data_IF_122146899626
#
_entry.id   IF_122146899626
#
_cell.length_a   1.000
_cell.length_b   1.000
_cell.length_c   1.000
_cell.angle_alpha   90.00
_cell.angle_beta   90.00
_cell.angle_gamma   90.00
#
_symmetry.space_group_name_H-M   'P 1'
#
loop_
_entity.id
_entity.type
_entity.pdbx_description
1 polymer ?
#
# COMPACT_ATOMS: atom_id res chain seq x y z
N UNK A 1 15.90 -16.45 4.86
CA UNK A 1 15.13 -15.40 5.06
C UNK A 1 16.17 -15.00 6.39
N UNK A 2 16.48 -13.69 6.37
CA UNK A 2 16.90 -12.74 7.56
C UNK A 2 15.80 -12.66 8.66
N UNK A 3 15.94 -12.58 10.16
CA UNK A 3 15.27 -12.55 11.11
C UNK A 3 14.65 -10.98 10.68
N UNK A 4 13.75 -10.63 11.19
CA UNK A 4 13.52 -9.14 10.77
C UNK A 4 13.53 -8.40 12.20
N UNK A 5 14.27 -7.23 11.74
CA UNK A 5 14.80 -6.02 12.62
C UNK A 5 13.77 -5.59 13.68
N UNK A 6 14.03 -5.62 14.59
CA UNK A 6 13.02 -4.80 16.17
C UNK A 6 12.68 -3.61 15.30
N UNK A 7 13.45 -2.76 14.81
CA UNK A 7 12.35 -1.79 14.19
C UNK A 7 11.17 -2.52 13.19
N UNK A 8 11.45 -3.19 11.91
CA UNK A 8 10.70 -3.35 11.15
C UNK A 8 9.25 -4.50 12.17
N UNK A 9 9.58 -5.28 13.38
CA UNK A 9 8.56 -5.68 13.79
C UNK A 9 7.69 -4.58 14.58
N UNK A 10 8.57 -3.60 15.13
CA UNK A 10 7.62 -2.46 15.47
C UNK A 10 6.59 -2.17 14.61
N UNK A 11 7.22 -1.95 13.43
CA UNK A 11 6.52 -0.99 12.60
C UNK A 11 5.02 -2.24 11.98
N UNK A 12 5.69 -3.37 11.78
CA UNK A 12 4.74 -4.26 11.83
C UNK A 12 3.36 -4.63 12.41
N UNK A 13 3.69 -4.30 13.81
CA UNK A 13 2.68 -4.36 15.08
C UNK A 13 2.05 -2.71 14.65
N UNK A 14 2.33 -1.96 14.52
CA UNK A 14 1.91 -0.77 14.43
C UNK A 14 1.12 -0.63 13.36
N UNK A 15 1.39 -0.96 11.73
CA UNK A 15 0.76 -1.18 10.82
C UNK A 15 -0.68 -1.75 11.19
N UNK A 16 -0.60 -3.23 12.14
CA UNK A 16 -1.74 -4.07 12.12
C UNK A 16 -2.73 -3.33 13.15
N UNK A 17 -1.94 -2.79 13.88
CA UNK A 17 -2.80 -1.83 15.27
C UNK A 17 -3.68 -0.55 14.65
N UNK A 18 -3.29 -0.17 13.54
CA UNK A 18 -4.22 1.12 13.33
C UNK A 18 -5.19 0.54 12.07
N UNK A 19 -5.07 -0.94 11.17
CA UNK A 19 -5.89 -1.52 10.47
C UNK A 19 -6.83 -1.69 11.36
N UNK A 20 -6.61 -2.85 12.40
CA UNK A 20 -7.56 -3.02 12.76
C UNK A 20 -8.73 -1.75 14.23
N UNK A 21 -7.88 -1.01 14.48
CA UNK A 21 -8.10 -0.14 15.45
C UNK A 21 -8.95 1.10 14.85
N UNK A 22 -9.83 1.34 13.45
CA UNK A 22 -10.30 2.42 13.11
C UNK A 22 -11.27 3.13 14.00
N UNK A 23 -10.43 4.58 14.17
CA UNK A 23 -10.40 5.25 15.29
C UNK A 23 -9.70 5.28 16.79
N UNK A 24 -9.74 3.91 17.13
CA UNK A 24 -8.35 4.54 18.36
C UNK A 24 -6.65 4.96 18.43
N UNK A 25 -6.80 5.71 19.26
CA UNK A 25 -5.38 6.36 19.53
C UNK A 25 -4.34 4.95 19.98
N UNK A 26 -3.84 4.73 18.65
CA UNK A 26 -2.48 3.20 19.55
C UNK A 26 -1.65 4.42 19.98
N UNK A 27 -1.15 3.30 21.34
CA UNK A 27 -0.22 3.70 21.47
C UNK A 27 1.26 3.13 21.51
N UNK A 28 2.37 3.55 22.34
CA UNK A 28 3.68 3.20 22.29
C UNK A 28 3.19 1.98 23.24
N UNK A 29 2.92 1.52 24.21
CA UNK A 29 3.13 0.37 24.94
C UNK A 29 2.27 -0.84 24.10
N UNK A 30 0.87 -0.46 23.61
CA UNK A 30 0.46 -1.52 23.17
C UNK A 30 1.08 -1.82 21.44
N UNK A 31 2.04 -0.76 20.86
CA UNK A 31 2.68 -1.29 19.79
C UNK A 31 3.93 -2.04 20.09
N UNK A 32 4.46 -1.75 21.46
CA UNK A 32 5.98 -2.62 22.04
C UNK A 32 5.42 -4.10 22.39
N UNK A 33 4.20 -4.43 23.46
CA UNK A 33 3.48 -5.09 23.44
C UNK A 33 3.06 -6.29 22.19
N UNK A 34 2.38 -5.86 21.55
CA UNK A 34 2.22 -6.12 20.12
C UNK A 34 3.45 -6.82 19.19
N UNK A 35 4.77 -6.20 19.48
CA UNK A 35 5.77 -5.88 18.53
C UNK A 35 6.75 -7.17 19.15
N UNK A 36 5.85 -7.90 20.65
CA UNK A 36 6.99 -8.56 21.45
C UNK A 36 8.53 -7.84 21.94
N UNK A 37 8.68 -6.74 22.02
CA UNK A 37 9.51 -5.73 22.49
C UNK A 37 9.55 -5.27 24.13
N UNK A 38 10.99 -4.62 24.40
CA UNK A 38 10.89 -3.83 25.34
C UNK A 38 10.00 -2.39 25.22
N UNK A 39 9.86 -1.23 26.05
CA UNK A 39 9.42 0.00 25.69
C UNK A 39 10.93 0.76 25.11
N UNK A 40 11.97 0.46 26.39
CA UNK A 40 13.34 0.71 25.62
C UNK A 40 13.56 0.42 24.32
N UNK A 41 13.02 -0.68 24.27
CA UNK A 41 13.78 -1.41 22.34
C UNK A 41 13.11 -0.67 21.37
N UNK A 42 11.70 -0.53 21.92
CA UNK A 42 10.96 0.43 20.65
C UNK A 42 11.61 2.00 20.48
N UNK A 43 11.19 2.82 22.02
CA UNK A 43 12.14 4.39 21.97
C UNK A 43 13.43 4.65 21.28
N UNK A 44 14.32 3.25 21.27
CA UNK A 44 15.39 3.47 20.49
C UNK A 44 15.41 3.35 19.06
N UNK A 45 13.87 3.12 18.56
CA UNK A 45 13.87 3.08 17.21
C UNK A 45 12.91 4.18 16.92
N UNK A 46 12.52 4.42 17.48
CA UNK A 46 11.31 5.21 17.53
C UNK A 46 10.64 6.06 18.67
N UNK A 47 11.55 7.54 19.21
CA UNK A 47 11.80 7.59 20.22
C UNK A 47 10.01 8.67 20.55
N UNK A 48 9.46 8.79 19.53
CA UNK A 48 7.60 8.96 19.48
C UNK A 48 6.67 8.73 19.01
N UNK A 49 5.93 9.04 19.12
CA UNK A 49 4.78 8.58 18.08
C UNK A 49 4.65 8.87 16.91
N UNK A 50 4.96 10.08 16.71
CA UNK A 50 5.08 10.87 15.53
C UNK A 50 6.33 10.32 14.77
N UNK A 51 7.08 9.96 15.49
CA UNK A 51 8.46 8.84 14.77
C UNK A 51 7.79 7.68 14.03
N UNK A 52 7.09 7.35 14.67
CA UNK A 52 6.58 5.57 14.04
C UNK A 52 5.26 6.24 12.92
N UNK A 53 4.98 7.14 13.30
CA UNK A 53 4.11 7.55 12.15
C UNK A 53 5.13 7.73 10.70
N UNK A 54 5.91 8.88 10.84
CA UNK A 54 7.45 8.63 9.70
C UNK A 54 7.56 7.21 9.14
N UNK A 55 8.13 6.58 10.30
CA UNK A 55 8.52 5.27 10.21
C UNK A 55 7.49 4.76 9.01
N UNK A 56 6.21 4.69 9.07
CA UNK A 56 5.26 3.70 8.37
C UNK A 56 5.30 4.78 7.22
N UNK A 57 5.12 5.44 6.64
CA UNK A 57 5.07 6.94 6.03
C UNK A 57 6.26 6.39 5.33
N UNK A 58 7.46 6.63 5.66
CA UNK A 58 8.72 5.93 5.00
C UNK A 58 8.56 4.87 4.25
N UNK A 59 8.35 3.37 4.87
CA UNK A 59 8.04 2.35 4.92
C UNK A 59 7.27 2.00 3.17
N UNK A 60 6.04 3.02 3.10
CA UNK A 60 5.52 3.10 1.89
C UNK A 60 6.06 3.56 0.97
N UNK A 61 6.74 4.41 0.91
CA UNK A 61 7.25 5.24 0.25
C UNK A 61 8.55 4.52 -0.96
N UNK A 62 9.26 3.47 0.10
CA UNK A 62 9.88 2.25 -0.28
C UNK A 62 9.51 0.91 -0.85
N UNK A 63 7.90 0.85 -0.59
CA UNK A 63 7.51 -0.35 -0.78
C UNK A 63 6.76 -0.11 -2.51
N UNK A 64 6.03 1.05 -2.19
CA UNK A 64 5.79 2.02 -3.50
C UNK A 64 6.82 1.84 -4.91
N UNK A 65 7.95 2.65 -4.26
CA UNK A 65 9.35 2.63 -5.43
C UNK A 65 9.68 1.36 -5.84
N UNK A 66 9.48 0.26 -4.83
CA UNK A 66 9.90 -1.31 -5.29
C UNK A 66 8.77 -1.48 -6.20
N UNK A 67 7.32 -1.20 -6.04
CA UNK A 67 6.32 -1.71 -6.53
C UNK A 67 5.99 -1.11 -8.13
N UNK A 68 6.45 0.10 -8.05
CA UNK A 68 6.80 0.71 -9.95
C UNK A 68 7.59 0.54 -10.37
N UNK A 69 8.95 -0.46 -9.74
CA UNK A 69 9.45 -0.48 -10.17
C UNK A 69 9.42 -2.26 -11.00
N UNK A 70 8.64 -2.82 -10.10
CA UNK A 70 8.41 -4.26 -10.29
C UNK A 70 7.46 -3.90 -11.57
N UNK A 71 6.39 -3.38 -11.12
CA UNK A 71 5.13 -2.44 -12.24
C UNK A 71 6.23 -2.51 -14.11
N UNK A 72 7.15 -1.46 -14.09
CA UNK A 72 8.31 -1.18 -14.94
C UNK A 72 8.39 -2.68 -15.65
N UNK A 73 8.71 -3.88 -14.93
CA UNK A 73 9.53 -4.65 -14.99
C UNK A 73 9.00 -5.98 -15.54
N UNK A 74 7.58 -5.87 -15.15
CA UNK A 74 6.58 -7.25 -15.04
C UNK A 74 6.87 -7.86 -17.11
N UNK A 75 7.04 -8.90 -16.83
CA UNK A 75 7.19 -9.96 -18.14
C UNK A 75 5.38 -9.96 -18.27
N UNK A 76 4.74 -9.82 -17.90
CA UNK A 76 2.94 -10.05 -18.26
C UNK A 76 2.22 -8.64 -18.60
N UNK A 77 3.65 -7.52 -18.43
CA UNK A 77 3.08 -6.14 -19.04
C UNK A 77 2.40 -5.39 -17.86
N UNK A 78 1.81 -4.49 -17.51
CA UNK A 78 1.55 -3.09 -16.95
C UNK A 78 0.34 -3.41 -16.33
N UNK A 79 -0.98 -4.05 -17.42
CA UNK A 79 -2.25 -4.20 -17.35
C UNK A 79 -2.46 -5.50 -15.86
N UNK A 80 -1.48 -6.35 -16.78
CA UNK A 80 -1.90 -8.15 -16.10
C UNK A 80 -1.07 -7.67 -14.74
N UNK A 81 -0.07 -7.08 -14.21
CA UNK A 81 0.35 -7.16 -13.16
C UNK A 81 -0.56 -5.87 -12.16
N UNK A 82 -0.57 -4.48 -12.57
CA UNK A 82 -1.43 -3.80 -12.05
C UNK A 82 -3.10 -4.44 -11.47
N UNK A 83 -3.45 -5.36 -12.15
CA UNK A 83 -5.03 -6.03 -11.52
C UNK A 83 -4.58 -6.87 -11.04
N UNK A 84 -3.67 -8.13 -11.38
CA UNK A 84 -3.31 -9.13 -10.28
C UNK A 84 -3.20 -8.40 -8.85
N UNK A 85 -2.07 -7.53 -8.54
CA UNK A 85 -1.62 -7.13 -7.21
C UNK A 85 -2.03 -6.42 -6.39
N UNK A 86 -3.35 -5.46 -7.10
CA UNK A 86 -4.54 -5.15 -7.00
C UNK A 86 -5.31 -5.80 -5.83
N UNK A 87 -5.44 -7.14 -5.99
CA UNK A 87 -6.42 -8.03 -5.61
C UNK A 87 -5.48 -8.82 -4.42
N UNK A 88 -3.99 -9.57 -5.13
CA UNK A 88 -3.11 -10.10 -4.20
C UNK A 88 -2.73 -9.93 -2.94
N UNK A 89 -2.56 -8.26 -2.82
CA UNK A 89 -1.79 -7.69 -2.14
C UNK A 89 -2.93 -6.85 -1.45
N UNK A 90 -4.25 -6.41 -1.60
CA UNK A 90 -4.79 -5.77 -0.80
C UNK A 90 -4.65 -5.59 0.57
N UNK A 91 -4.38 -6.58 1.50
CA UNK A 91 -4.27 -7.26 2.63
C UNK A 91 -3.46 -7.41 3.45
N UNK A 92 -2.05 -7.52 2.79
CA UNK A 92 -0.83 -7.80 3.02
C UNK A 92 0.35 -7.12 2.10
N UNK A 93 1.51 -7.08 2.62
CA UNK A 93 2.34 -6.32 2.08
C UNK A 93 2.77 -4.69 1.94
N UNK A 94 2.24 -4.63 0.44
CA UNK A 94 2.19 -2.91 0.76
C UNK A 94 0.62 -2.49 0.38
N UNK A 95 -0.42 -3.15 0.15
CA UNK A 95 -1.98 -3.03 0.29
C UNK A 95 -1.92 -2.75 1.95
N UNK A 96 -1.90 -3.40 3.22
CA UNK A 96 -1.73 -2.96 4.48
C UNK A 96 -0.96 -2.08 4.97
N UNK A 97 0.50 -1.73 4.36
CA UNK A 97 0.68 -0.38 4.79
C UNK A 97 0.43 0.60 3.83
N UNK A 98 -0.20 0.53 3.10
CA UNK A 98 -0.66 1.84 2.19
C UNK A 98 -2.15 2.31 3.13
N UNK A 99 -3.29 0.78 3.34
CA UNK A 99 -4.23 0.91 4.26
C UNK A 99 -3.97 1.71 5.40
N UNK A 100 -2.75 1.55 6.02
CA UNK A 100 -2.22 1.90 7.22
C UNK A 100 -2.22 3.85 7.48
N UNK A 101 -1.13 4.33 6.23
CA UNK A 101 -1.29 5.45 6.08
C UNK A 101 -2.47 6.38 5.46
N UNK A 102 -3.41 5.66 5.11
CA UNK A 102 -4.28 6.16 4.49
C UNK A 102 -5.40 6.10 5.55
N UNK A 103 -5.68 5.06 6.51
CA UNK A 103 -6.32 5.41 7.74
C UNK A 103 -5.79 6.60 8.63
N UNK A 104 -4.23 7.01 8.65
CA UNK A 104 -3.54 8.11 9.05
C UNK A 104 -4.42 9.44 8.96
N UNK A 105 -4.00 9.50 6.84
CA UNK A 105 -4.54 10.79 6.18
C UNK A 105 -5.76 11.02 6.78
N UNK A 106 -6.91 10.18 6.87
CA UNK A 106 -8.12 10.09 7.36
C UNK A 106 -8.41 10.73 8.66
N UNK A 107 -7.39 10.96 9.90
CA UNK A 107 -7.41 11.35 10.81
C UNK A 107 -6.79 12.88 10.94
N UNK A 108 -6.64 13.80 9.28
CA UNK A 108 -6.03 14.77 9.13
C UNK A 108 -4.55 15.10 9.27
N UNK A 109 -3.56 13.67 9.14
CA UNK A 109 -2.08 13.87 9.77
C UNK A 109 -1.80 14.79 8.01
N UNK A 110 -0.94 15.70 8.09
CA UNK A 110 -0.87 15.94 6.67
C UNK A 110 0.22 15.42 6.27
N UNK A 111 1.36 14.99 7.13
CA UNK A 111 2.53 13.92 6.77
C UNK A 111 2.14 12.54 6.03
N UNK A 112 1.08 12.25 6.53
CA UNK A 112 0.40 11.09 6.10
C UNK A 112 -0.22 10.91 4.51
N UNK A 113 -1.02 12.54 3.98
CA UNK A 113 -1.85 12.69 2.98
C UNK A 113 -0.86 12.94 1.57
N UNK A 114 0.46 13.88 2.23
CA UNK A 114 1.57 14.21 1.64
C UNK A 114 1.84 12.78 0.80
N UNK A 115 2.07 11.82 2.05
CA UNK A 115 2.75 10.48 1.60
C UNK A 115 2.02 9.91 0.57
N UNK A 116 0.63 9.68 0.96
CA UNK A 116 -0.25 9.20 0.17
C UNK A 116 -0.57 9.67 -1.32
N UNK A 117 -0.82 11.32 -1.51
CA UNK A 117 -0.41 11.34 -2.77
C UNK A 117 0.37 11.35 -3.43
N UNK A 118 1.94 11.39 -2.88
CA UNK A 118 3.06 10.99 -3.17
C UNK A 118 2.94 9.71 -4.04
N UNK A 119 2.84 8.25 -3.46
CA UNK A 119 2.82 7.30 -4.10
C UNK A 119 1.48 7.53 -5.01
N UNK A 120 0.75 7.62 -5.11
CA UNK A 120 -0.59 8.22 -6.18
C UNK A 120 0.11 8.67 -7.33
N UNK A 121 1.24 9.65 -7.22
CA UNK A 121 2.03 10.35 -8.46
C UNK A 121 2.42 9.09 -8.80
N UNK A 122 3.22 8.35 -7.86
CA UNK A 122 3.81 7.30 -8.56
C UNK A 122 3.45 6.54 -9.21
N UNK A 123 2.44 5.71 -9.21
CA UNK A 123 1.79 5.00 -9.73
C UNK A 123 1.35 5.65 -11.28
N UNK A 124 0.27 6.43 -10.88
CA UNK A 124 -0.08 7.18 -12.16
C UNK A 124 1.32 7.56 -13.11
N UNK A 125 2.15 8.25 -12.51
CA UNK A 125 3.06 8.06 -13.53
C UNK A 125 3.82 7.49 -15.06
N UNK A 126 4.02 5.85 -13.60
CA UNK A 126 4.82 4.71 -13.91
C UNK A 126 3.19 3.85 -15.58
N UNK A 127 1.94 4.03 -14.53
CA UNK A 127 1.38 3.65 -15.57
C UNK A 127 1.03 4.32 -17.04
N UNK A 128 1.21 6.05 -16.77
CA UNK A 128 0.68 6.90 -18.22
C UNK A 128 2.31 6.37 -19.40
N UNK A 129 3.57 6.37 -18.60
CA UNK A 129 4.44 5.66 -19.31
C UNK A 129 5.18 4.93 -19.59
N UNK A 130 3.80 3.66 -19.76
CA UNK A 130 3.70 2.12 -19.86
C UNK A 130 2.62 2.11 -21.15
N UNK A 131 1.23 3.08 -20.74
CA UNK A 131 0.21 2.74 -21.29
C UNK A 131 0.07 4.03 -22.56
N UNK A 132 0.03 4.13 -23.48
CA UNK A 132 0.26 4.84 -24.77
C UNK A 132 -1.15 5.98 -24.63
N UNK A 133 -2.10 5.36 -24.28
CA UNK A 133 -3.42 6.14 -24.62
C UNK A 133 -3.28 7.08 -23.00
N UNK A 134 -3.10 7.93 -22.47
CA UNK A 134 -3.31 8.11 -20.79
C UNK A 134 -5.07 8.03 -20.85
N UNK A 135 -6.05 7.91 -20.73
CA UNK A 135 -7.30 7.72 -21.15
C UNK A 135 -7.59 6.19 -20.64
N UNK A 136 -6.52 5.65 -21.57
CA UNK A 136 -6.78 4.04 -21.44
C UNK A 136 -5.97 3.64 -19.89
N UNK A 137 -4.70 4.43 -19.62
CA UNK A 137 -3.86 4.31 -18.42
C UNK A 137 -4.86 4.77 -17.26
N UNK A 138 -5.18 5.49 -17.17
CA UNK A 138 -6.31 6.23 -16.20
C UNK A 138 -7.13 5.09 -16.13
N UNK A 139 -8.60 4.66 -16.95
CA UNK A 139 -8.99 3.43 -16.81
C UNK A 139 -8.46 2.25 -15.89
N UNK A 140 -7.18 1.72 -16.35
CA UNK A 140 -6.22 0.97 -15.80
C UNK A 140 -6.17 0.92 -14.66
N UNK A 141 -5.74 2.01 -14.11
CA UNK A 141 -5.04 2.80 -12.37
C UNK A 141 -6.33 2.81 -11.91
N UNK A 142 -7.76 3.23 -12.22
CA UNK A 142 -9.42 2.98 -11.55
C UNK A 142 -9.75 1.95 -11.75
N UNK A 143 -9.38 0.89 -12.26
CA UNK A 143 -9.87 -0.40 -11.71
C UNK A 143 -8.96 -1.28 -11.09
N UNK A 144 -7.94 -0.91 -10.59
CA UNK A 144 -7.20 -1.83 -9.58
C UNK A 144 -7.05 -0.89 -8.63
N UNK A 145 -7.62 0.48 -8.07
CA UNK A 145 -7.99 0.90 -7.26
C UNK A 145 -9.21 0.45 -6.69
N UNK A 146 -10.18 0.42 -7.40
CA UNK A 146 -11.59 -0.64 -7.44
C UNK A 146 -10.90 -1.86 -7.11
N UNK A 147 -10.61 -3.00 -7.60
CA UNK A 147 -10.49 -4.32 -6.85
C UNK A 147 -9.58 -4.15 -5.78
N UNK A 148 -8.47 -3.32 -5.72
CA UNK A 148 -8.13 -3.13 -3.72
C UNK A 148 -9.38 -2.71 -2.81
N UNK A 149 -9.92 -1.82 -3.53
CA UNK A 149 -11.13 -1.65 -2.46
C UNK A 149 -11.94 -2.56 -1.81
N UNK A 150 -12.02 -3.60 -3.50
CA UNK A 150 -12.98 -4.91 -3.16
C UNK A 150 -12.50 -6.03 -2.29
N UNK A 151 -11.24 -6.35 -2.47
CA UNK A 151 -9.85 -7.04 -1.81
C UNK A 151 -10.02 -6.64 -0.13
N UNK A 152 -9.72 -5.28 -0.13
CA UNK A 152 -9.90 -4.99 1.08
C UNK A 152 -11.01 -4.96 1.87
N UNK A 153 -12.56 -4.88 1.39
CA UNK A 153 -13.39 -4.46 2.36
C UNK A 153 -14.35 -6.12 2.04
N UNK A 154 -13.66 -6.74 1.35
CA UNK A 154 -14.71 -8.16 1.02
C UNK A 154 -15.57 -7.78 0.43
N UNK A 155 -15.83 -6.99 -0.08
CA UNK A 155 -16.91 -6.86 -1.32
C UNK A 155 -16.98 -7.71 -2.28
N UNK A 156 -18.34 -8.27 -2.65
CA UNK A 156 -18.07 -9.32 -3.58
C UNK A 156 -17.58 -9.26 -4.60
N UNK A 157 -16.49 -10.01 -5.05
CA UNK A 157 -15.63 -9.74 -6.26
C UNK A 157 -16.86 -10.36 -7.51
N UNK A 158 -17.01 -9.97 -8.31
CA UNK A 158 -18.11 -10.51 -9.28
C UNK A 158 -17.66 -11.49 -10.45
N UNK A 159 -16.24 -10.97 -10.79
CA UNK A 159 -15.44 -10.61 -11.84
C UNK A 159 -14.42 -11.94 -12.07
N UNK A 160 -14.45 -12.17 -13.62
CA UNK A 160 -13.78 -12.75 -13.94
C UNK A 160 -12.05 -12.28 -14.28
N UNK A 161 -11.06 -12.30 -13.40
CA UNK A 161 -9.89 -11.19 -13.30
C UNK A 161 -8.99 -11.49 -14.73
N UNK A 162 -9.18 -12.77 -15.37
CA UNK A 162 -8.44 -12.75 -16.75
C UNK A 162 -9.45 -12.08 -18.12
N UNK A 163 -10.50 -12.23 -17.81
CA UNK A 163 -11.28 -11.47 -18.50
C UNK A 163 -11.61 -10.15 -18.51
N UNK A 164 -11.81 -9.70 -17.50
CA UNK A 164 -10.87 -8.15 -17.78
C UNK A 164 -10.22 -7.80 -18.02
N UNK A 165 -8.80 -8.37 -17.38
CA UNK A 165 -7.17 -8.15 -17.86
C UNK A 165 -7.52 -8.37 -19.49
N UNK A 166 -7.74 -9.18 -20.03
CA UNK A 166 -7.97 -9.35 -21.79
C UNK A 166 -8.59 -8.16 -22.28
N UNK A 167 -9.81 -7.83 -21.47
CA UNK A 167 -10.30 -6.52 -21.98
C UNK A 167 -9.16 -5.23 -21.82
N UNK A 168 -8.96 -4.39 -20.79
CA UNK A 168 -8.42 -3.87 -20.62
C UNK A 168 -6.81 -4.32 -21.84
N UNK A 169 -6.19 -4.75 -21.23
CA UNK A 169 -5.44 -4.93 -22.78
C UNK A 169 -5.60 -4.64 -24.28
N UNK A 170 -6.96 -5.06 -24.75
CA UNK A 170 -7.57 -4.70 -25.93
C UNK A 170 -8.02 -3.31 -25.96
N UNK A 171 -7.82 -2.60 -24.50
CA UNK A 171 -7.67 -0.71 -24.99
C UNK A 171 -6.61 -0.30 -24.99
N UNK A 172 -5.38 -0.83 -24.38
CA UNK A 172 -4.41 -0.22 -24.42
C UNK A 172 -3.69 -0.58 -25.77
N UNK A 173 -4.01 -1.10 -27.10
CA UNK A 173 -3.57 -1.89 -27.88
C UNK A 173 -3.93 -1.18 -29.10
N UNK A 174 -5.09 -0.33 -28.91
CA UNK A 174 -6.12 0.83 -30.00
C UNK A 174 -5.10 2.27 -29.62
#
# INVERSE_FOLDING_TARGET
MARPSNRDRVLDAYETLLVEGAGATVTLDAVAEAAAVSKGGLLYHFPSKEALVDGVCDRLRERAAADVARLRAAPEGPVAYWVRTATSDAVSGIGRTYQAVLGLAGTGRPAARAVIAEVERGWTAALEELIADPVVARVVRLVGDGLYLEGLTGLPGAGDDAALVQLLESLARR
#
